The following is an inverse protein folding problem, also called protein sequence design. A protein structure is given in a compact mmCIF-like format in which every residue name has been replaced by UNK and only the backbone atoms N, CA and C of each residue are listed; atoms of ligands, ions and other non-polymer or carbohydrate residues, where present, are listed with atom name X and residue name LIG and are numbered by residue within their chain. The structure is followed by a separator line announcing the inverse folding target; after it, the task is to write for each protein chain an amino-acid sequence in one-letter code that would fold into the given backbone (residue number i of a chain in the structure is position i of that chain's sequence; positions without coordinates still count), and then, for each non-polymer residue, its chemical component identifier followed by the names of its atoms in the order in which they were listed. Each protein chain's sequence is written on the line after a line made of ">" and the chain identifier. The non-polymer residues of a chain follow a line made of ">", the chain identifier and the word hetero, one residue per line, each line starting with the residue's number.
data_IF_375023160769
#
_entry.id   IF_375023160769
#
_cell.length_a   1.000
_cell.length_b   1.000
_cell.length_c   1.000
_cell.angle_alpha   90.00
_cell.angle_beta   90.00
_cell.angle_gamma   90.00
#
_symmetry.space_group_name_H-M   'P 1'
#
loop_
_entity.id
_entity.type
_entity.pdbx_description
1 polymer ?
#
# COMPACT_ATOMS: atom_id res chain seq x y z
N UNK A 1 4.07 -31.48 7.80
CA UNK A 1 2.73 -32.27 6.90
C UNK A 1 1.74 -31.96 8.22
N UNK A 2 1.69 -31.24 9.35
CA UNK A 2 0.92 -31.64 10.43
C UNK A 2 -0.72 -31.22 10.26
N UNK A 3 -0.79 -30.47 9.20
CA UNK A 3 -2.28 -30.08 8.52
C UNK A 3 -3.07 -31.31 8.23
N UNK A 4 -2.56 -32.37 7.64
CA UNK A 4 -3.28 -33.59 7.37
C UNK A 4 -3.05 -34.65 8.28
N UNK A 5 -2.57 -34.31 9.61
CA UNK A 5 -2.58 -35.36 10.84
C UNK A 5 -3.90 -36.07 10.85
N UNK A 6 -3.82 -37.63 11.19
CA UNK A 6 -4.77 -38.55 11.27
C UNK A 6 -5.58 -37.95 12.66
N UNK A 7 -4.55 -37.44 13.57
CA UNK A 7 -5.21 -36.95 14.84
C UNK A 7 -5.48 -35.84 14.53
N UNK A 8 -6.42 -35.68 15.56
CA UNK A 8 -7.72 -34.42 15.35
C UNK A 8 -6.96 -33.07 16.35
N UNK A 9 -6.50 -33.99 17.62
CA UNK A 9 -5.60 -32.52 18.00
C UNK A 9 -4.36 -31.83 17.12
N UNK A 10 -4.17 -32.60 16.69
CA UNK A 10 -2.61 -32.25 15.93
C UNK A 10 -3.09 -31.23 14.91
N UNK A 11 -3.90 -31.75 14.02
CA UNK A 11 -4.71 -30.32 13.17
C UNK A 11 -5.12 -29.51 13.48
N UNK A 12 -5.85 -29.21 14.62
CA UNK A 12 -6.46 -28.31 15.27
C UNK A 12 -4.89 -26.97 16.21
N UNK A 13 -4.10 -28.06 16.70
CA UNK A 13 -3.04 -27.13 16.93
C UNK A 13 -2.22 -26.34 15.75
N UNK A 14 -2.42 -27.30 14.66
CA UNK A 14 -1.34 -26.84 13.21
C UNK A 14 -2.19 -25.37 12.93
N UNK A 15 -3.97 -25.62 13.10
CA UNK A 15 -4.18 -24.59 12.65
C UNK A 15 -4.49 -23.22 13.86
N UNK A 16 -4.28 -23.45 15.09
CA UNK A 16 -3.94 -22.49 15.45
C UNK A 16 -2.69 -21.54 15.85
N UNK A 17 -1.81 -22.63 15.02
CA UNK A 17 -0.49 -21.73 14.97
C UNK A 17 -0.59 -20.99 13.38
N UNK A 18 -1.62 -21.77 12.64
CA UNK A 18 -1.14 -20.82 11.44
C UNK A 18 -2.16 -19.51 11.77
N UNK A 19 -3.07 -19.85 12.47
CA UNK A 19 -4.08 -17.79 12.65
C UNK A 19 -2.89 -17.61 13.36
N UNK A 20 -2.01 -17.58 14.62
CA UNK A 20 -0.97 -16.88 15.35
C UNK A 20 -0.03 -16.21 14.53
N UNK A 21 0.39 -17.29 13.66
CA UNK A 21 1.70 -16.70 12.55
C UNK A 21 0.83 -15.69 11.46
N UNK A 22 -0.25 -15.76 10.75
CA UNK A 22 -0.82 -14.65 9.82
C UNK A 22 -1.47 -13.27 10.93
N UNK A 23 -1.77 -13.75 12.03
CA UNK A 23 -1.81 -12.68 12.66
C UNK A 23 -1.05 -11.53 13.25
N UNK A 24 0.49 -12.50 13.26
CA UNK A 24 1.59 -11.71 13.93
C UNK A 24 1.84 -10.63 12.34
N UNK A 25 2.00 -11.37 11.12
CA UNK A 25 2.58 -11.05 10.05
C UNK A 25 1.44 -9.72 9.68
N UNK A 26 0.20 -10.04 9.75
CA UNK A 26 -1.09 -8.99 9.48
C UNK A 26 -1.00 -7.47 10.20
N UNK A 27 -0.48 -7.87 11.60
CA UNK A 27 -0.07 -6.63 12.93
C UNK A 27 0.93 -5.87 12.17
N UNK A 28 2.18 -6.78 12.28
CA UNK A 28 3.42 -6.19 11.69
C UNK A 28 3.36 -5.48 9.78
N UNK A 29 2.51 -5.56 9.13
CA UNK A 29 2.45 -5.34 7.68
C UNK A 29 1.23 -3.98 8.02
N UNK A 30 0.18 -3.81 9.33
CA UNK A 30 -0.65 -3.08 9.69
C UNK A 30 0.05 -1.68 9.76
N UNK A 31 1.17 -2.12 10.66
CA UNK A 31 1.64 -0.92 11.18
C UNK A 31 2.85 -0.18 10.29
N UNK A 32 3.43 -1.09 9.57
CA UNK A 32 3.79 -0.44 7.85
C UNK A 32 3.36 0.02 7.13
N UNK A 33 2.08 0.04 7.46
CA UNK A 33 0.98 0.52 6.23
C UNK A 33 0.57 2.30 7.25
N UNK A 34 0.30 1.80 8.39
CA UNK A 34 -0.13 3.31 9.12
C UNK A 34 1.50 4.00 9.08
N UNK A 35 2.54 4.08 9.31
CA UNK A 35 3.47 4.57 9.56
C UNK A 35 3.67 5.15 8.20
N UNK A 36 3.89 4.54 7.12
CA UNK A 36 4.14 5.38 5.87
C UNK A 36 2.68 6.21 5.14
N UNK A 37 1.39 5.65 5.70
CA UNK A 37 0.42 6.84 6.15
C UNK A 37 0.96 8.09 6.57
N UNK A 38 1.18 8.17 7.81
CA UNK A 38 1.52 8.89 8.51
C UNK A 38 2.92 10.11 8.03
N UNK A 39 3.96 9.47 7.47
CA UNK A 39 5.23 9.66 7.04
C UNK A 39 4.67 10.62 5.29
N UNK A 40 3.51 10.12 4.81
CA UNK A 40 3.28 11.17 4.09
C UNK A 40 2.33 11.93 4.24
N UNK A 41 1.43 12.02 5.17
CA UNK A 41 0.66 13.29 5.44
C UNK A 41 1.29 14.18 6.33
N UNK A 42 2.48 14.02 6.77
CA UNK A 42 3.33 15.48 7.31
C UNK A 42 4.22 15.94 6.09
N UNK A 43 4.12 15.34 4.84
CA UNK A 43 4.50 16.16 3.17
C UNK A 43 3.57 16.56 2.84
N UNK A 44 2.25 16.39 3.29
CA UNK A 44 1.16 17.87 2.96
C UNK A 44 1.17 18.80 3.73
N UNK A 45 1.75 19.12 4.86
CA UNK A 45 1.92 19.87 5.65
C UNK A 45 2.79 21.56 4.87
N UNK A 46 2.01 22.38 4.46
CA UNK A 46 2.47 23.83 3.71
C UNK A 46 1.94 23.24 2.32
N UNK A 47 1.57 22.45 1.95
CA UNK A 47 0.85 22.40 0.47
C UNK A 47 -0.26 22.99 0.64
N UNK A 48 -0.74 23.08 -1.36
CA UNK A 48 -1.55 24.15 -1.25
C UNK A 48 -2.79 23.26 -1.27
N UNK A 49 -4.44 23.83 -0.45
CA UNK A 49 -5.15 23.04 -0.22
C UNK A 49 -6.02 22.47 -1.22
N UNK A 50 -5.98 23.09 -2.77
CA UNK A 50 -6.55 22.23 -3.93
C UNK A 50 -6.19 21.32 -4.25
N UNK A 51 -4.71 20.57 -3.74
CA UNK A 51 -4.19 19.72 -4.16
C UNK A 51 -4.36 18.02 -3.88
N UNK A 52 -4.84 17.27 -4.77
CA UNK A 52 -5.29 15.94 -4.60
C UNK A 52 -4.34 14.78 -4.48
N UNK A 53 -2.91 15.48 -3.58
CA UNK A 53 -2.13 14.80 -2.66
C UNK A 53 -3.24 14.37 -1.59
N UNK A 54 -3.82 14.60 -0.64
CA UNK A 54 -4.31 13.48 0.18
C UNK A 54 -5.26 12.76 0.08
N UNK A 55 -5.84 12.75 -1.90
CA UNK A 55 -6.58 11.08 -1.65
C UNK A 55 -5.85 10.62 -2.49
N UNK A 56 -4.37 11.20 -2.65
CA UNK A 56 -3.27 9.94 -3.67
C UNK A 56 -3.09 9.04 -2.72
N UNK A 57 -2.79 9.85 -1.31
CA UNK A 57 -2.09 9.13 0.16
C UNK A 57 -3.42 8.21 -0.13
N UNK A 58 -4.29 7.87 0.40
CA UNK A 58 -5.55 7.48 0.68
C UNK A 58 -5.81 5.90 -0.01
N UNK A 59 -5.39 6.61 -1.91
CA UNK A 59 -5.40 5.37 -3.17
C UNK A 59 -3.82 5.08 -2.33
N UNK A 60 -2.83 5.03 -2.31
CA UNK A 60 -1.82 4.51 -1.64
C UNK A 60 -1.79 2.92 -0.93
N UNK A 61 -2.53 4.14 0.41
CA UNK A 61 -2.27 3.07 1.62
C UNK A 61 -3.38 1.84 1.13
N UNK A 62 -4.57 2.31 0.82
CA UNK A 62 -5.56 1.09 0.48
C UNK A 62 -5.14 0.23 -1.11
N UNK A 63 -4.37 0.37 -1.89
CA UNK A 63 -3.44 0.05 -2.90
C UNK A 63 -2.02 -0.19 -3.15
N UNK A 64 -1.10 -0.53 -2.37
CA UNK A 64 0.30 -0.18 -1.89
C UNK A 64 0.88 -0.47 -3.51
N UNK A 65 0.37 -0.41 -4.58
CA UNK A 65 1.04 -0.20 -5.69
C UNK A 65 0.24 0.08 -6.58
N UNK A 66 0.37 1.89 -7.23
CA UNK A 66 -1.18 2.68 -8.13
C UNK A 66 -0.04 2.79 -9.51
N UNK A 67 -0.70 2.77 -10.59
CA UNK A 67 -0.10 2.87 -11.79
C UNK A 67 -0.73 4.54 -12.22
N UNK A 68 -0.13 5.40 -13.12
CA UNK A 68 -0.44 6.52 -13.47
C UNK A 68 -1.95 6.35 -14.20
N UNK A 69 -2.40 5.27 -14.43
CA UNK A 69 -3.83 5.41 -15.24
C UNK A 69 -4.94 4.68 -14.05
N UNK A 70 -4.25 4.39 -12.73
CA UNK A 70 -5.16 4.29 -11.86
C UNK A 70 -5.75 5.47 -10.96
N UNK A 71 -4.46 6.47 -10.83
CA UNK A 71 -4.34 7.71 -10.30
C UNK A 71 -5.25 8.48 -10.69
N UNK A 72 -5.15 8.62 -12.54
CA UNK A 72 -6.15 9.61 -13.29
C UNK A 72 -7.49 9.03 -13.36
N UNK A 73 -8.03 7.60 -13.08
CA UNK A 73 -9.01 7.47 -12.85
C UNK A 73 -9.88 7.88 -11.36
N UNK A 74 -9.17 7.35 -11.03
CA UNK A 74 -9.84 7.50 -9.34
C UNK A 74 -9.49 8.88 -9.06
N UNK A 75 -9.01 9.83 -9.18
CA UNK A 75 -8.57 10.69 -9.02
C UNK A 75 -8.92 12.17 -10.30
N UNK A 76 -9.11 11.57 -11.09
CA UNK A 76 -10.22 12.66 -12.26
C UNK A 76 -9.03 13.28 -12.87
N UNK A 77 -7.50 13.15 -12.37
CA UNK A 77 -6.07 14.00 -13.04
C UNK A 77 -5.98 13.49 -13.97
N UNK A 78 -5.75 14.67 -15.14
CA UNK A 78 -4.54 14.46 -16.79
C UNK A 78 -3.57 13.67 -15.96
N UNK A 79 -2.75 12.87 -17.23
CA UNK A 79 -1.67 11.92 -16.83
C UNK A 79 -0.17 12.24 -16.93
N UNK A 80 -0.30 13.49 -16.95
CA UNK A 80 1.03 14.59 -16.38
C UNK A 80 0.65 15.17 -15.04
N UNK A 81 -0.74 15.09 -14.56
CA UNK A 81 -0.81 15.74 -13.25
C UNK A 81 -0.52 14.60 -12.47
N UNK A 82 -1.13 13.05 -12.91
CA UNK A 82 -0.88 12.12 -11.75
C UNK A 82 0.79 11.67 -11.64
N UNK A 83 1.44 11.99 -13.09
CA UNK A 83 2.89 11.46 -12.90
C UNK A 83 3.40 13.22 -11.96
N UNK A 84 2.74 14.24 -11.56
CA UNK A 84 3.14 15.28 -11.36
C UNK A 84 3.00 14.98 -9.32
N UNK A 85 1.88 14.37 -9.12
CA UNK A 85 1.40 14.35 -8.32
C UNK A 85 2.29 12.83 -7.46
N UNK A 86 2.35 12.00 -7.89
CA UNK A 86 3.45 10.85 -7.50
C UNK A 86 4.86 11.43 -7.37
N UNK A 87 5.65 11.81 -7.74
CA UNK A 87 6.51 12.66 -8.21
C UNK A 87 6.74 13.67 -6.49
N UNK A 88 5.31 14.34 -6.34
CA UNK A 88 5.42 15.31 -5.29
C UNK A 88 5.65 14.66 -3.82
N UNK A 89 4.89 13.43 -3.92
CA UNK A 89 4.72 12.16 -2.92
C UNK A 89 5.91 11.66 -2.50
N UNK A 90 7.00 11.41 -3.55
CA UNK A 90 8.00 11.23 -3.60
C UNK A 90 8.22 9.42 -3.75
N UNK A 91 6.54 8.60 -3.97
CA UNK A 91 6.65 7.57 -4.70
C UNK A 91 7.97 6.43 -5.38
N UNK A 92 8.44 5.29 -5.09
CA UNK A 92 9.11 4.67 -5.61
C UNK A 92 8.57 4.08 -6.82
N UNK A 93 9.22 4.40 -8.50
CA UNK A 93 8.82 3.96 -9.29
C UNK A 93 9.63 2.36 -9.45
N UNK A 94 8.49 1.48 -9.13
CA UNK A 94 8.54 -0.37 -8.63
C UNK A 94 8.88 -0.57 -10.67
N UNK A 95 8.60 -0.10 -11.64
CA UNK A 95 8.08 -0.80 -12.71
C UNK A 95 9.81 -0.33 -13.98
N UNK A 96 10.81 1.05 -13.04
CA UNK A 96 11.73 0.90 -13.87
C UNK A 96 12.23 1.08 -15.38
N UNK A 97 10.94 1.69 -15.93
CA UNK A 97 10.99 1.45 -17.60
C UNK A 97 10.54 2.71 -17.66
N UNK A 98 10.69 3.97 -16.55
CA UNK A 98 10.33 5.06 -17.24
C UNK A 98 8.41 5.55 -17.93
N UNK A 99 8.03 4.42 -18.96
CA UNK A 99 6.62 4.06 -19.40
C UNK A 99 6.18 3.13 -18.76
N UNK A 100 4.66 3.51 -18.70
CA UNK A 100 3.72 3.08 -17.87
C UNK A 100 4.08 2.90 -16.29
N UNK A 101 4.33 3.24 -16.05
CA UNK A 101 4.80 3.71 -14.74
C UNK A 101 4.01 3.39 -13.78
N UNK A 102 4.24 2.12 -12.24
CA UNK A 102 3.45 1.90 -11.62
C UNK A 102 4.24 2.18 -10.25
N UNK A 103 3.65 2.79 -8.94
CA UNK A 103 4.55 3.19 -7.82
C UNK A 103 4.03 2.82 -6.61
N UNK A 104 4.91 2.37 -5.31
CA UNK A 104 5.40 1.91 -4.16
C UNK A 104 5.35 2.70 -2.94
N UNK A 105 5.05 2.35 -2.06
CA UNK A 105 4.97 3.46 -0.66
C UNK A 105 6.64 2.92 -0.06
N UNK A 106 7.34 2.65 -0.73
CA UNK A 106 8.76 2.28 -0.50
C UNK A 106 9.74 2.44 -1.50
#
# INVERSE_FOLDING_TARGET
>A
ERRHARNQTQRLLALLDSFYEAAQATMKEHDRLSHARERMMRKLAGRRSSSRLPELVELVVSRPVVSAAMIVKELGTTPQGAIGLANQLELREVTGRGRFRAWGML
#
